data_IF_938579210463
#
_entry.id   IF_938579210463
#
_cell.length_a   1.000
_cell.length_b   1.000
_cell.length_c   1.000
_cell.angle_alpha   90.00
_cell.angle_beta   90.00
_cell.angle_gamma   90.00
#
_symmetry.space_group_name_H-M   'P 1'
#
loop_
_entity.id
_entity.type
_entity.pdbx_description
1 polymer ?
#
# COMPACT_ATOMS: atom_id res chain seq x y z
N UNK A 1 26.56 30.64 -64.18
CA UNK A 1 25.19 31.06 -62.78
C UNK A 1 25.47 30.02 -61.48
N UNK A 2 25.86 31.20 -60.43
CA UNK A 2 26.40 30.71 -59.36
C UNK A 2 25.11 30.76 -58.38
N UNK A 3 25.31 29.65 -57.75
CA UNK A 3 23.87 28.83 -56.54
C UNK A 3 24.82 29.28 -55.12
N UNK A 4 24.04 30.15 -54.34
CA UNK A 4 24.15 29.90 -53.32
C UNK A 4 23.82 28.84 -52.64
N UNK A 5 24.71 28.72 -51.76
CA UNK A 5 24.31 27.49 -49.90
C UNK A 5 24.10 28.58 -48.83
N UNK A 6 22.81 28.32 -48.37
CA UNK A 6 22.57 28.84 -47.46
C UNK A 6 22.11 27.61 -45.69
N UNK A 7 23.37 28.12 -44.61
CA UNK A 7 23.62 26.75 -43.71
C UNK A 7 22.29 27.22 -42.84
N UNK A 8 21.93 25.66 -42.37
CA UNK A 8 20.76 25.26 -42.15
C UNK A 8 20.67 25.39 -40.54
N UNK A 9 20.66 25.75 -39.84
CA UNK A 9 21.35 26.43 -38.31
C UNK A 9 19.80 25.11 -37.48
N UNK A 10 20.32 23.87 -37.33
CA UNK A 10 19.42 23.22 -36.18
C UNK A 10 19.54 23.73 -34.68
N UNK A 11 18.03 24.47 -34.23
CA UNK A 11 18.72 24.66 -32.65
C UNK A 11 18.05 23.70 -31.92
N UNK A 12 18.70 22.68 -31.44
CA UNK A 12 18.13 21.68 -30.29
C UNK A 12 17.88 22.18 -29.12
N UNK A 13 16.26 21.92 -29.00
CA UNK A 13 15.86 22.59 -27.93
C UNK A 13 15.74 20.95 -26.88
N UNK A 14 16.79 21.89 -25.60
CA UNK A 14 16.44 20.95 -24.29
C UNK A 14 15.76 21.11 -23.85
N UNK A 15 14.25 20.45 -23.70
CA UNK A 15 13.21 20.71 -22.78
C UNK A 15 13.56 20.03 -21.37
N UNK A 16 13.91 21.07 -20.57
CA UNK A 16 14.28 20.93 -19.21
C UNK A 16 13.02 20.64 -18.86
N UNK A 17 12.38 19.51 -18.44
CA UNK A 17 11.30 18.85 -17.99
C UNK A 17 11.66 18.83 -16.25
N UNK A 18 10.83 20.08 -15.42
CA UNK A 18 10.98 20.52 -14.29
C UNK A 18 10.07 18.96 -13.66
N UNK A 19 11.21 17.97 -12.90
CA UNK A 19 10.80 17.41 -12.00
C UNK A 19 9.78 17.80 -11.03
N UNK A 20 8.30 17.69 -10.88
CA UNK A 20 7.60 18.22 -9.29
C UNK A 20 8.12 17.19 -8.69
N UNK A 21 8.96 17.52 -8.11
CA UNK A 21 9.19 16.62 -6.58
C UNK A 21 7.73 16.40 -5.62
N UNK A 22 7.21 15.14 -5.54
CA UNK A 22 6.15 14.87 -5.04
C UNK A 22 6.73 15.43 -3.60
N UNK A 23 5.83 16.01 -2.69
CA UNK A 23 5.94 16.26 -1.34
C UNK A 23 6.00 14.70 -0.52
N UNK A 24 6.72 14.56 0.06
CA UNK A 24 6.90 14.00 0.51
C UNK A 24 6.02 13.58 2.19
N UNK A 25 5.36 11.94 1.90
CA UNK A 25 4.88 11.85 3.33
C UNK A 25 5.47 11.91 4.47
N UNK A 26 5.32 13.07 5.62
CA UNK A 26 5.80 12.75 6.84
C UNK A 26 5.56 12.12 7.75
N UNK A 27 7.00 11.74 8.17
CA UNK A 27 6.20 10.61 9.40
C UNK A 27 5.89 10.97 10.79
N UNK A 28 4.88 9.99 10.85
CA UNK A 28 3.66 10.88 12.05
C UNK A 28 3.46 8.94 12.68
N UNK A 29 3.37 9.46 13.82
CA UNK A 29 2.32 8.59 14.79
C UNK A 29 1.35 7.56 14.03
N UNK A 30 0.94 6.24 13.91
CA UNK A 30 -0.13 5.83 13.62
C UNK A 30 -1.30 6.24 13.93
N UNK A 31 -2.29 6.69 12.72
CA UNK A 31 -3.61 6.95 13.07
C UNK A 31 -4.50 6.32 12.50
N UNK A 32 -5.43 5.51 13.64
CA UNK A 32 -6.58 4.84 13.10
C UNK A 32 -7.85 5.41 12.61
N UNK A 33 -8.32 5.14 11.49
CA UNK A 33 -9.99 5.30 11.39
C UNK A 33 -10.87 5.25 12.37
N UNK A 34 -11.38 6.14 13.31
CA UNK A 34 -12.12 5.91 14.04
C UNK A 34 -13.33 4.81 13.37
N UNK A 35 -14.08 4.27 14.10
CA UNK A 35 -15.66 3.05 14.13
C UNK A 35 -16.04 3.72 13.46
N UNK A 36 -16.61 5.11 14.12
CA UNK A 36 -17.79 5.81 13.64
C UNK A 36 -17.42 6.54 12.39
N UNK A 37 -16.69 6.54 11.54
CA UNK A 37 -16.08 7.06 10.18
C UNK A 37 -16.86 5.66 9.09
N UNK A 38 -16.20 4.28 9.75
CA UNK A 38 -16.39 3.22 9.04
C UNK A 38 -17.73 2.63 8.41
N UNK A 39 -18.36 3.44 7.79
CA UNK A 39 -20.01 3.48 7.87
C UNK A 39 -20.20 2.87 6.49
N UNK A 40 -21.32 1.90 6.12
CA UNK A 40 -21.74 1.74 4.50
C UNK A 40 -21.13 2.61 3.43
N UNK A 41 -22.31 4.02 3.87
CA UNK A 41 -21.55 4.94 2.96
C UNK A 41 -19.52 5.80 2.76
N UNK A 42 -19.02 5.05 3.84
CA UNK A 42 -17.94 5.42 3.71
C UNK A 42 -17.36 4.49 2.94
N UNK A 43 -17.32 2.53 3.22
CA UNK A 43 -16.92 1.67 2.52
C UNK A 43 -17.50 1.60 1.05
N UNK A 44 -18.25 2.56 0.35
CA UNK A 44 -18.59 2.17 -0.92
C UNK A 44 -17.38 3.38 -1.89
N UNK A 45 -16.80 3.89 -1.17
CA UNK A 45 -15.87 4.50 -1.55
C UNK A 45 -14.11 4.21 -1.40
N UNK A 46 -14.56 3.31 -0.05
CA UNK A 46 -12.91 3.04 0.38
C UNK A 46 -13.02 1.08 -0.15
N UNK A 47 -13.14 0.65 -1.28
CA UNK A 47 -13.30 -0.96 -1.58
C UNK A 47 -11.72 -1.51 -0.81
N UNK A 48 -10.74 -0.93 -0.50
CA UNK A 48 -9.81 -1.71 -0.24
C UNK A 48 -10.07 -2.32 1.38
N UNK A 49 -10.61 -0.95 2.34
CA UNK A 49 -10.77 -1.81 3.43
C UNK A 49 -12.58 -1.88 4.11
N UNK A 50 -13.05 -2.08 2.84
CA UNK A 50 -14.65 -3.05 2.99
C UNK A 50 -14.10 -4.42 2.50
N UNK A 51 -13.22 -4.65 1.60
CA UNK A 51 -13.06 -6.30 1.00
C UNK A 51 -12.08 -6.70 2.23
N UNK A 52 -11.24 -5.91 2.83
CA UNK A 52 -10.36 -6.54 4.32
C UNK A 52 -11.61 -6.36 5.16
N UNK A 53 -12.49 -5.74 5.98
CA UNK A 53 -12.85 -6.00 6.51
C UNK A 53 -13.99 -7.49 6.60
N UNK A 54 -14.68 -7.66 5.41
CA UNK A 54 -15.21 -8.73 4.67
C UNK A 54 -14.69 -9.78 5.02
N UNK A 55 -12.81 -10.20 4.80
CA UNK A 55 -11.62 -11.12 4.56
C UNK A 55 -11.69 -11.42 6.21
N UNK A 56 -11.67 -10.12 7.07
CA UNK A 56 -11.32 -10.48 8.47
C UNK A 56 -12.61 -11.23 9.50
N UNK A 57 -13.63 -10.44 9.05
CA UNK A 57 -15.11 -11.17 9.67
C UNK A 57 -15.22 -12.72 9.02
N UNK A 58 -15.17 -13.12 7.82
CA UNK A 58 -14.35 -14.51 7.19
C UNK A 58 -13.94 -15.33 8.13
N UNK A 59 -12.50 -14.75 8.25
CA UNK A 59 -11.98 -15.40 8.89
C UNK A 59 -11.94 -15.46 10.68
N UNK A 60 -12.90 -14.86 10.78
CA UNK A 60 -13.57 -14.68 12.64
C UNK A 60 -15.11 -15.84 12.58
N UNK A 61 -15.61 -15.94 10.87
CA UNK A 61 -16.40 -16.86 10.80
C UNK A 61 -15.73 -18.27 10.51
N UNK A 62 -14.05 -18.76 10.83
CA UNK A 62 -13.46 -20.07 10.08
C UNK A 62 -13.86 -20.19 8.80
N UNK A 63 -13.95 -19.07 8.12
CA UNK A 63 -14.07 -19.49 6.39
C UNK A 63 -12.66 -18.80 5.41
N UNK A 64 -12.00 -19.42 5.68
CA UNK A 64 -10.56 -18.73 5.60
C UNK A 64 -10.79 -19.05 3.78
N UNK A 65 -11.07 -20.03 3.25
CA UNK A 65 -11.44 -19.60 1.44
C UNK A 65 -12.15 -18.45 1.12
N UNK A 66 -13.49 -17.67 1.45
CA UNK A 66 -14.11 -17.05 1.33
C UNK A 66 -13.00 -15.61 1.86
N UNK A 67 -12.36 -15.47 3.20
CA UNK A 67 -11.53 -14.82 3.50
C UNK A 67 -10.08 -14.35 2.69
N UNK A 68 -9.59 -15.66 1.70
CA UNK A 68 -8.77 -15.49 0.58
C UNK A 68 -9.20 -14.54 -0.35
N UNK A 69 -10.67 -15.05 -0.66
CA UNK A 69 -11.15 -13.97 -1.81
C UNK A 69 -11.21 -12.46 -1.73
N UNK A 70 -11.88 -12.58 -0.38
CA UNK A 70 -12.15 -10.91 -0.39
C UNK A 70 -10.29 -9.99 0.55
N UNK A 71 -9.52 -11.42 0.53
CA UNK A 71 -8.10 -10.32 0.89
C UNK A 71 -7.81 -9.78 -0.79
N UNK A 72 -7.82 -11.12 -1.68
CA UNK A 72 -7.61 -10.80 -3.12
C UNK A 72 -8.55 -9.36 -3.52
N UNK A 73 -9.80 -9.03 -3.44
CA UNK A 73 -10.34 -8.51 -3.82
C UNK A 73 -10.01 -7.07 -3.10
N UNK A 74 -10.05 -6.92 -1.90
CA UNK A 74 -8.96 -5.43 -1.17
C UNK A 74 -7.79 -5.33 -1.56
N UNK A 75 -6.87 -6.68 -1.81
CA UNK A 75 -5.30 -6.03 -2.49
C UNK A 75 -5.12 -5.57 -4.13
N UNK A 76 -6.88 -5.94 -5.16
CA UNK A 76 -6.78 -5.07 -5.86
C UNK A 76 -6.27 -3.44 -6.08
N UNK A 77 -7.27 -2.87 -4.93
CA UNK A 77 -6.85 -1.64 -4.51
C UNK A 77 -5.34 -1.19 -3.45
N UNK A 78 -4.58 -1.91 -3.94
CA UNK A 78 -2.98 -1.40 -3.20
C UNK A 78 -3.44 -1.89 -1.90
N UNK A 79 -4.17 -2.43 -1.43
CA UNK A 79 -4.32 -2.95 0.48
C UNK A 79 -3.07 -3.84 1.22
N UNK A 80 -1.34 -3.44 1.66
CA UNK A 80 -0.24 -4.11 1.88
C UNK A 80 -0.93 -5.25 2.58
N UNK A 81 -1.66 -4.84 3.82
CA UNK A 81 -2.04 -5.73 4.76
C UNK A 81 -2.91 -7.22 3.78
N UNK A 82 -3.93 -6.95 3.09
CA UNK A 82 -4.37 -8.01 2.47
C UNK A 82 -3.48 -8.77 1.83
N UNK A 83 -2.67 -8.14 0.78
CA UNK A 83 -1.06 -8.86 0.31
C UNK A 83 -0.69 -9.72 1.13
N UNK A 84 -0.34 -9.08 2.24
CA UNK A 84 0.46 -9.79 3.34
C UNK A 84 -0.21 -11.15 4.19
N UNK A 85 -1.49 -10.79 3.88
CA UNK A 85 -2.92 -12.06 4.28
C UNK A 85 -2.97 -13.09 3.31
N UNK A 86 -2.61 -12.67 2.20
CA UNK A 86 -3.08 -13.77 0.86
C UNK A 86 -1.63 -14.63 0.96
N UNK A 87 -0.73 -13.84 1.24
CA UNK A 87 0.84 -14.44 1.26
C UNK A 87 0.99 -15.66 2.48
N UNK A 88 0.29 -15.03 3.62
CA UNK A 88 0.22 -15.97 4.34
C UNK A 88 -0.79 -17.09 4.09
N UNK A 89 -1.59 -16.91 4.10
CA UNK A 89 -3.08 -17.90 3.81
C UNK A 89 -2.27 -19.13 2.67
N UNK A 90 -1.62 -19.04 1.70
CA UNK A 90 -1.31 -19.73 0.70
C UNK A 90 0.45 -20.49 1.57
N UNK A 91 1.21 -19.50 2.18
CA UNK A 91 1.86 -20.23 3.14
C UNK A 91 1.34 -21.09 3.92
N UNK A 92 0.59 -21.17 4.57
CA UNK A 92 0.12 -21.66 5.44
C UNK A 92 -0.83 -22.87 4.92
N UNK A 93 -1.47 -23.06 4.26
CA UNK A 93 -2.33 -23.63 3.43
C UNK A 93 -4.01 -23.46 3.49
N UNK A 94 -4.03 -22.38 4.19
CA UNK A 94 -5.64 -22.17 5.13
C UNK A 94 -6.76 -21.55 3.94
N UNK A 95 -7.88 -22.79 3.70
CA UNK A 95 -8.59 -21.81 2.48
C UNK A 95 -8.23 -22.18 1.46
N UNK A 96 -7.03 -22.81 1.24
CA UNK A 96 -6.63 -22.97 0.04
C UNK A 96 -5.22 -24.04 0.31
N UNK A 97 -4.93 -25.14 -1.00
CA UNK A 97 -3.96 -25.91 -0.96
C UNK A 97 -2.13 -25.06 -0.48
N UNK A 98 -1.54 -25.23 0.38
CA UNK A 98 -0.67 -24.45 0.48
C UNK A 98 0.50 -24.40 -0.92
N UNK A 99 0.84 -23.34 -1.41
CA UNK A 99 1.70 -22.91 -2.46
C UNK A 99 2.65 -21.78 -2.04
N UNK A 100 4.13 -22.30 -1.79
CA UNK A 100 5.07 -21.24 -1.37
C UNK A 100 5.75 -20.28 -2.00
N UNK A 101 5.43 -20.67 -3.38
CA UNK A 101 5.83 -20.16 -4.51
C UNK A 101 4.71 -18.59 -4.88
N UNK A 102 3.01 -18.94 -4.57
CA UNK A 102 2.52 -18.00 -4.61
C UNK A 102 2.82 -17.22 -3.16
N UNK A 103 2.85 -17.87 -1.84
CA UNK A 103 2.93 -16.85 -0.43
C UNK A 103 3.95 -16.18 -0.66
N UNK A 104 5.67 -16.28 -1.58
CA UNK A 104 6.44 -15.11 -2.00
C UNK A 104 6.23 -14.35 -2.66
N UNK A 105 5.61 -14.60 -3.77
CA UNK A 105 4.76 -13.67 -4.70
C UNK A 105 3.89 -12.45 -4.31
N UNK A 106 3.23 -12.91 -3.15
CA UNK A 106 2.16 -12.05 -2.23
C UNK A 106 2.87 -11.44 -1.28
N UNK A 107 3.84 -11.83 -0.74
CA UNK A 107 4.13 -10.97 -0.16
C UNK A 107 5.58 -10.20 -0.02
N UNK A 108 5.96 -10.36 -1.66
CA UNK A 108 6.64 -9.40 -2.28
C UNK A 108 5.98 -8.10 -2.75
N UNK A 109 4.72 -8.38 -3.67
CA UNK A 109 3.97 -7.69 -3.57
C UNK A 109 3.59 -6.81 -2.11
N UNK A 110 3.27 -7.21 -0.95
CA UNK A 110 3.09 -6.22 0.05
C UNK A 110 3.89 -5.74 0.39
N UNK A 111 5.43 -5.67 0.00
CA UNK A 111 6.91 -5.43 0.61
C UNK A 111 7.30 -4.26 -0.32
N UNK A 112 6.66 -4.26 -1.80
CA UNK A 112 6.54 -2.99 -2.47
C UNK A 112 6.71 -1.70 -2.15
N UNK A 113 6.31 -1.07 -0.63
CA UNK A 113 6.42 0.02 0.04
C UNK A 113 7.43 -0.30 1.25
N UNK A 114 8.53 -1.22 0.82
CA UNK A 114 9.69 -1.11 1.83
C UNK A 114 9.55 -0.95 3.27
N UNK A 115 8.11 -1.41 3.56
CA UNK A 115 8.06 -1.72 5.38
C UNK A 115 8.76 -2.75 5.92
N UNK A 116 9.39 -2.76 6.76
CA UNK A 116 10.18 -3.23 7.46
C UNK A 116 10.08 -4.89 7.59
N UNK A 117 8.66 -4.81 8.37
CA UNK A 117 8.15 -6.59 8.60
C UNK A 117 8.41 -7.08 7.30
N UNK A 118 7.21 -6.21 6.37
CA UNK A 118 7.08 -7.22 5.09
C UNK A 118 8.16 -7.60 4.37
N UNK A 119 9.41 -6.34 4.32
CA UNK A 119 10.43 -7.08 3.89
C UNK A 119 11.34 -8.28 4.87
N UNK A 120 11.21 -8.26 6.02
CA UNK A 120 11.36 -9.46 6.72
C UNK A 120 11.31 -10.84 6.55
N UNK A 121 9.12 -10.67 6.02
CA UNK A 121 8.79 -11.70 6.16
C UNK A 121 8.94 -12.24 4.50
N UNK A 122 9.03 -11.30 3.62
CA UNK A 122 9.83 -11.33 1.79
C UNK A 122 11.03 -12.32 2.18
N UNK A 123 12.03 -11.71 2.35
CA UNK A 123 13.20 -12.75 2.75
C UNK A 123 13.05 -14.04 3.46
N UNK A 124 12.40 -13.67 4.15
CA UNK A 124 12.41 -15.23 4.84
C UNK A 124 11.26 -16.06 3.90
N UNK A 125 10.43 -16.15 3.08
CA UNK A 125 10.07 -16.75 2.20
C UNK A 125 10.77 -17.13 0.87
N UNK A 126 11.61 -16.18 0.43
CA UNK A 126 12.38 -15.99 -0.54
C UNK A 126 13.40 -17.59 -0.15
N UNK A 127 14.02 -17.56 0.92
CA UNK A 127 15.11 -18.28 1.76
C UNK A 127 14.71 -19.56 2.06
N UNK A 128 13.66 -19.72 1.75
CA UNK A 128 12.78 -21.51 2.16
C UNK A 128 12.11 -21.88 0.76
N UNK A 129 11.98 -20.97 -0.79
CA UNK A 129 12.14 -21.56 -1.47
C UNK A 129 13.46 -22.73 -2.25
N UNK A 130 13.38 -23.55 -3.35
CA UNK A 130 14.30 -23.96 -4.28
C UNK A 130 14.62 -23.58 -5.30
N UNK A 131 15.87 -24.15 -5.63
CA UNK A 131 15.79 -22.84 -7.37
C UNK A 131 14.70 -23.51 -8.39
N UNK A 132 13.72 -24.21 -8.72
CA UNK A 132 13.02 -24.65 -9.02
C UNK A 132 11.54 -23.32 -8.84
N UNK A 133 11.60 -23.41 -7.47
CA UNK A 133 10.35 -22.63 -7.12
C UNK A 133 10.85 -21.04 -7.24
N UNK A 134 11.99 -21.05 -6.83
CA UNK A 134 12.32 -19.33 -7.46
C UNK A 134 12.11 -18.82 -8.95
N UNK A 135 12.25 -19.89 -9.83
CA UNK A 135 11.85 -19.76 -11.28
C UNK A 135 10.70 -19.81 -11.08
N UNK A 136 9.90 -20.41 -10.41
CA UNK A 136 8.35 -20.57 -10.66
C UNK A 136 7.95 -19.18 -10.32
N UNK A 137 8.36 -18.73 -9.19
CA UNK A 137 8.16 -17.52 -8.91
C UNK A 137 8.69 -16.21 -9.40
N UNK A 138 9.21 -15.86 -9.85
CA UNK A 138 9.75 -14.97 -11.49
C UNK A 138 8.47 -14.89 -12.48
N UNK A 139 8.22 -16.53 -12.97
CA UNK A 139 7.70 -16.36 -14.18
C UNK A 139 6.06 -16.33 -13.47
N UNK A 140 5.51 -16.91 -12.76
CA UNK A 140 3.64 -16.78 -12.08
C UNK A 140 3.87 -15.54 -11.54
N UNK A 141 4.97 -14.77 -11.04
CA UNK A 141 4.39 -13.38 -10.22
C UNK A 141 4.56 -12.66 -11.15
N UNK A 142 4.43 -12.30 -12.52
CA UNK A 142 4.34 -11.73 -13.50
C UNK A 142 3.53 -11.07 -13.59
N UNK A 143 2.49 -11.97 -13.86
CA UNK A 143 0.86 -11.80 -14.05
C UNK A 143 -0.07 -11.06 -13.19
N UNK A 144 0.67 -11.68 -11.40
CA UNK A 144 0.30 -10.95 -10.65
C UNK A 144 0.75 -9.57 -10.26
N UNK A 145 1.43 -9.52 -9.88
CA UNK A 145 2.37 -8.32 -10.18
C UNK A 145 1.80 -7.35 -11.15
N UNK A 146 1.38 -7.36 -12.20
CA UNK A 146 0.87 -6.91 -13.16
C UNK A 146 -1.02 -6.13 -13.17
N UNK A 147 -1.38 -6.88 -12.24
CA UNK A 147 -2.79 -6.66 -11.74
C UNK A 147 -2.91 -6.30 -9.99
N UNK A 148 -2.00 -6.20 -9.42
CA UNK A 148 -1.83 -6.17 -7.96
C UNK A 148 -1.28 -5.31 -7.85
N UNK A 149 0.22 -5.23 -8.16
CA UNK A 149 0.99 -3.81 -8.06
C UNK A 149 0.68 -2.92 -7.89
N UNK A 150 1.56 -2.04 -7.09
CA UNK A 150 1.07 -0.51 -6.68
C UNK A 150 0.64 0.45 -7.85
N UNK A 151 1.81 0.25 -8.74
CA UNK A 151 1.52 1.07 -10.09
C UNK A 151 0.31 1.00 -10.58
N UNK A 152 -0.45 -0.41 -10.48
CA UNK A 152 -1.83 -0.30 -11.33
C UNK A 152 -2.61 -0.71 -10.28
N UNK A 153 -2.40 -0.86 -8.86
CA UNK A 153 -3.64 -0.79 -8.01
C UNK A 153 -4.09 0.04 -7.34
N UNK A 154 -3.02 1.08 -7.17
CA UNK A 154 -3.17 2.33 -6.73
C UNK A 154 -4.09 3.58 -7.15
N UNK A 155 -4.03 3.32 -9.05
CA UNK A 155 -5.07 4.06 -9.41
C UNK A 155 -5.92 3.79 -9.76
N UNK A 156 -6.55 2.31 -9.29
CA UNK A 156 -8.15 2.06 -9.02
C UNK A 156 -8.12 2.30 -7.80
N UNK A 157 -7.64 2.76 -6.46
CA UNK A 157 -8.05 3.20 -5.68
C UNK A 157 -8.25 4.63 -5.34
N UNK A 158 -7.41 5.45 -5.91
CA UNK A 158 -7.40 7.11 -6.31
C UNK A 158 -8.51 7.04 -7.01
N UNK A 159 -9.35 6.47 -8.06
CA UNK A 159 -9.96 6.93 -8.51
C UNK A 159 -11.24 6.73 -8.03
N UNK A 160 -11.37 5.43 -6.84
CA UNK A 160 -12.61 5.54 -5.93
C UNK A 160 -12.96 6.45 -5.38
N UNK A 161 -11.75 6.90 -4.52
CA UNK A 161 -11.68 7.80 -3.69
C UNK A 161 -11.97 9.57 -4.60
N UNK A 162 -11.66 9.33 -5.60
CA UNK A 162 -11.85 10.50 -6.49
C UNK A 162 -13.76 10.70 -6.55
N UNK A 163 -14.10 9.40 -6.96
CA UNK A 163 -15.22 9.49 -7.35
C UNK A 163 -16.55 9.94 -6.37
N UNK A 164 -15.97 9.05 -5.19
CA UNK A 164 -16.69 9.33 -3.71
C UNK A 164 -16.58 10.62 -3.48
N UNK A 165 -15.79 11.63 -3.31
CA UNK A 165 -15.76 12.96 -2.89
C UNK A 165 -16.21 13.51 -3.85
N UNK A 166 -16.76 12.84 -5.20
CA UNK A 166 -17.53 14.01 -6.30
C UNK A 166 -18.82 13.93 -5.46
N UNK A 167 -19.27 12.93 -4.95
CA UNK A 167 -20.57 12.76 -4.42
C UNK A 167 -21.02 13.15 -3.04
N UNK A 168 -19.97 13.45 -2.26
CA UNK A 168 -20.03 14.12 -0.97
C UNK A 168 -21.03 15.71 -1.10
N UNK A 169 -22.19 15.38 -0.72
CA UNK A 169 -23.22 16.43 -0.61
C UNK A 169 -22.60 17.87 0.08
N UNK A 170 -22.37 18.77 -0.95
CA UNK A 170 -22.57 20.11 -0.14
C UNK A 170 -20.68 20.31 -0.84
N UNK A 171 -20.05 19.77 -1.38
CA UNK A 171 -18.68 19.64 -1.43
C UNK A 171 -17.91 19.66 -2.61
N UNK A 172 -18.66 20.64 -3.97
CA UNK A 172 -19.12 20.72 -5.07
C UNK A 172 -17.44 21.85 -5.28
N UNK A 173 -16.82 22.62 -4.32
CA UNK A 173 -15.82 23.32 -4.18
C UNK A 173 -15.09 23.11 -2.99
N UNK A 174 -15.38 21.87 -2.60
CA UNK A 174 -14.03 21.04 -1.60
C UNK A 174 -14.49 21.52 -0.23
N UNK A 175 -15.53 22.39 -0.13
CA UNK A 175 -15.65 22.56 1.38
C UNK A 175 -16.91 21.98 1.97
N UNK A 176 -16.47 20.90 3.49
CA UNK A 176 -18.03 20.21 3.89
C UNK A 176 -17.80 20.76 5.22
N UNK A 177 -19.20 21.36 5.33
CA UNK A 177 -19.88 22.37 6.34
C UNK A 177 -19.79 21.46 7.59
N UNK A 178 -19.33 22.12 9.13
CA UNK A 178 -19.33 21.47 10.07
C UNK A 178 -20.46 21.25 10.94
N UNK A 179 -21.82 21.69 10.13
CA UNK A 179 -23.26 21.39 10.01
C UNK A 179 -23.61 20.35 9.83
N UNK A 180 -22.81 19.49 8.30
CA UNK A 180 -23.12 18.29 8.03
C UNK A 180 -23.02 17.43 9.24
N UNK A 181 -23.80 16.31 9.50
CA UNK A 181 -23.93 15.37 10.10
C UNK A 181 -23.94 14.03 9.28
N UNK A 182 -23.24 12.87 9.45
CA UNK A 182 -23.56 11.43 8.75
C UNK A 182 -24.45 10.90 9.77
N UNK A 183 -25.28 10.65 9.61
CA UNK A 183 -26.28 9.27 10.42
C UNK A 183 -26.27 7.87 9.85
N UNK A 184 -26.05 7.16 10.60
CA UNK A 184 -26.39 5.50 10.35
C UNK A 184 -27.40 5.39 10.49
N UNK A 185 -28.18 5.14 9.48
CA UNK A 185 -29.47 4.78 9.65
C UNK A 185 -29.80 3.07 9.78
N UNK A 186 -28.73 2.38 9.65
CA UNK A 186 -28.86 0.51 9.76
C UNK A 186 -27.66 0.19 10.53
N UNK A 187 -27.97 -1.22 10.78
CA UNK A 187 -26.55 -1.80 11.35
C UNK A 187 -26.64 -1.66 13.49
N UNK A 188 -25.83 -2.48 13.31
CA UNK A 188 -25.29 -2.15 15.20
C UNK A 188 -25.00 -0.64 15.23
N UNK A 189 -24.63 0.12 14.76
CA UNK A 189 -24.51 1.14 14.77
C UNK A 189 -25.46 1.98 14.53
N UNK A 190 -26.92 2.19 14.71
CA UNK A 190 -27.82 2.94 14.30
C UNK A 190 -27.82 4.06 15.01
N UNK A 191 -27.78 4.88 14.98
CA UNK A 191 -28.32 6.43 15.66
C UNK A 191 -26.75 6.79 15.83
N UNK A 192 -25.59 6.56 15.11
CA UNK A 192 -24.51 6.80 15.54
C UNK A 192 -24.41 8.18 14.42
N UNK A 193 -24.18 9.43 15.18
CA UNK A 193 -24.24 10.80 14.46
C UNK A 193 -22.50 11.16 14.32
N UNK A 194 -21.96 11.64 12.96
CA UNK A 194 -20.32 11.73 12.80
C UNK A 194 -20.82 13.18 12.73
N UNK A 195 -19.86 14.50 12.96
CA UNK A 195 -19.54 15.24 12.32
C UNK A 195 -19.09 15.24 10.74
N UNK A 196 -19.77 15.89 9.47
CA UNK A 196 -18.78 15.85 8.28
C UNK A 196 -17.46 16.32 7.75
N UNK A 197 -16.74 17.17 8.89
CA UNK A 197 -15.42 17.30 8.69
C UNK A 197 -14.74 16.01 9.45
N UNK A 198 -15.23 15.14 10.21
CA UNK A 198 -14.65 13.75 10.49
C UNK A 198 -14.89 13.05 9.70
N UNK A 199 -16.09 12.65 9.21
CA UNK A 199 -15.75 11.60 8.14
C UNK A 199 -15.57 11.79 6.95
N UNK A 200 -15.60 13.16 6.13
CA UNK A 200 -14.62 13.73 5.31
C UNK A 200 -13.60 14.55 4.98
N UNK A 201 -12.45 13.95 6.42
CA UNK A 201 -11.40 14.39 6.39
C UNK A 201 -10.77 14.07 5.09
N UNK A 202 -9.89 15.13 4.83
CA UNK A 202 -8.65 14.71 3.88
C UNK A 202 -7.85 13.52 3.78
N UNK A 203 -7.75 13.33 4.90
CA UNK A 203 -6.55 12.04 5.60
C UNK A 203 -7.65 10.65 5.00
N UNK A 204 -8.53 10.56 4.75
CA UNK A 204 -9.29 9.73 3.92
C UNK A 204 -9.58 9.91 2.54
N UNK A 205 -10.06 11.25 2.37
CA UNK A 205 -10.65 11.26 0.89
C UNK A 205 -9.55 11.56 -0.54
N UNK A 206 -8.12 12.71 -0.09
CA UNK A 206 -7.29 12.69 -0.94
C UNK A 206 -6.48 11.67 -1.39
N UNK A 207 -6.00 11.03 -1.95
CA UNK A 207 -5.25 9.99 -2.54
C UNK A 207 -3.82 10.63 -1.52
N UNK A 208 -3.40 11.73 -1.83
CA UNK A 208 -1.86 11.88 -1.08
C UNK A 208 -1.76 11.41 0.43
N UNK A 209 -2.59 11.92 0.23
CA UNK A 209 -3.20 12.03 2.43
C UNK A 209 -3.27 11.02 2.74
N UNK A 210 -4.22 10.08 1.93
CA UNK A 210 -4.59 8.78 2.52
C UNK A 210 -3.20 8.20 2.40
N UNK A 211 -2.47 7.46 1.40
CA UNK A 211 -1.94 6.85 1.27
C UNK A 211 -0.60 7.03 1.79
N UNK A 212 -0.60 8.02 2.76
CA UNK A 212 0.48 9.08 3.40
C UNK A 212 0.25 8.61 5.00
N UNK A 213 -1.67 8.42 5.43
CA UNK A 213 -2.11 7.66 6.48
C UNK A 213 -1.56 5.93 6.61
N UNK A 214 -2.05 5.31 5.57
CA UNK A 214 -1.59 4.25 5.31
C UNK A 214 -0.02 3.73 5.69
N UNK A 215 0.55 4.35 4.81
CA UNK A 215 2.07 4.03 5.08
C UNK A 215 2.59 4.52 6.57
N UNK A 216 2.04 5.04 7.07
CA UNK A 216 2.11 5.53 8.75
C UNK A 216 2.00 4.71 9.34
N UNK A 217 1.03 3.92 9.34
CA UNK A 217 0.48 2.52 9.94
C UNK A 217 1.76 1.45 9.76
N UNK A 218 2.23 1.30 8.92
CA UNK A 218 2.79 -0.39 8.61
C UNK A 218 4.30 0.68 8.57
N UNK A 219 4.48 1.41 8.20
CA UNK A 219 6.16 1.92 8.66
C UNK A 219 6.74 1.34 9.55
N UNK A 220 6.26 1.98 11.21
CA UNK A 220 7.15 1.74 12.54
C UNK A 220 8.27 0.15 12.58
N UNK A 221 9.15 1.02 12.88
CA UNK A 221 10.03 0.60 14.29
C UNK A 221 10.48 2.19 14.60
N UNK A 222 9.79 2.86 15.27
CA UNK A 222 10.22 3.75 15.91
C UNK A 222 11.11 3.87 16.62
N UNK A 223 12.15 3.68 16.32
CA UNK A 223 13.72 3.24 17.90
C UNK A 223 14.69 3.95 17.04
N UNK A 224 15.82 4.32 17.70
CA UNK A 224 16.65 5.47 17.25
C UNK A 224 17.99 4.70 16.40
N UNK A 225 18.77 5.84 15.76
CA UNK A 225 19.60 5.94 14.88
C UNK A 225 20.93 5.02 15.75
N UNK A 226 20.53 3.70 15.03
CA UNK A 226 22.10 2.81 16.18
C UNK A 226 23.04 3.84 14.80
N UNK A 227 23.81 4.79 15.70
CA UNK A 227 25.21 5.30 15.02
C UNK A 227 26.09 3.86 15.27
N UNK A 228 26.44 3.03 14.22
CA UNK A 228 27.31 2.39 13.87
C UNK A 228 28.60 2.71 14.32
N UNK A 229 29.33 3.09 15.22
CA UNK A 229 30.91 3.44 15.40
C UNK A 229 31.70 2.94 14.29
N UNK A 230 32.70 3.63 13.87
CA UNK A 230 33.67 2.80 12.99
C UNK A 230 34.07 1.40 13.43
N UNK A 231 34.04 0.62 12.34
CA UNK A 231 34.53 -0.50 13.18
C UNK A 231 36.23 -0.45 13.17
N UNK A 232 36.48 -1.01 14.69
CA UNK A 232 38.03 -0.60 15.69
C UNK A 232 38.62 -2.17 14.62
N UNK A 233 39.86 -1.42 14.16
CA UNK A 233 40.73 -2.71 13.70
C UNK A 233 41.32 -3.86 14.66
N UNK A 234 41.44 -4.23 15.08
CA UNK A 234 42.14 -5.13 16.34
C UNK A 234 43.55 -5.15 15.33
N UNK A 235 44.40 -4.93 15.72
CA UNK A 235 45.70 -5.20 15.29
C UNK A 235 45.63 -6.42 15.71
N UNK A 236 46.01 -7.71 15.19
CA UNK A 236 46.61 -9.10 15.34
C UNK A 236 47.76 -8.67 16.02
N UNK A 237 48.40 -8.64 16.69
CA UNK A 237 49.46 -8.67 17.74
C UNK A 237 50.03 -10.02 17.67
N UNK A 238 50.93 -10.45 16.05
CA UNK A 238 51.68 -12.07 16.40
C UNK A 238 53.03 -11.24 15.97
N UNK A 239 53.86 -12.42 15.75
CA UNK A 239 54.00 -13.48 17.47
C UNK A 239 55.52 -12.99 17.80
N UNK A 240 56.13 -13.06 18.55
CA UNK A 240 57.33 -12.38 19.21
C UNK A 240 57.95 -13.83 19.54
N UNK A 241 58.61 -14.45 19.38
CA UNK A 241 59.92 -15.45 19.51
C UNK A 241 60.96 -14.38 20.23
N UNK A 242 61.60 -14.71 21.38
CA UNK A 242 62.63 -16.10 20.98
C UNK A 242 62.77 -16.24 22.99
#
# INVERSE_FOLDING_TARGET
>A
MKAKHAPLCLLLLLSTAAAVAAKECPVEAPRRIPPTVLTGGFFDSHPDLFWRSMAQRAEQDKQPARALVYYKRSARYADKFSQAMVARLYQEGIGTAPDPVMAYIWMDLAAERMYHDFLVLREHYWARLDPLQQAQAIERGQQVYADYGDRVAKPRMERALSDGRRQITGSRVGYVSSALVVVQRRGDEQGIATPGNIVYDNDYWKAADYWCLQDNYWRPALAPSIEIGAPQQIRDGGPGGD
#
